data_IF_875226963686
#
_entry.id   IF_875226963686
#
_cell.length_a   1.000
_cell.length_b   1.000
_cell.length_c   1.000
_cell.angle_alpha   90.00
_cell.angle_beta   90.00
_cell.angle_gamma   90.00
#
_symmetry.space_group_name_H-M   'P 1'
#
loop_
_entity.id
_entity.type
_entity.pdbx_description
1 polymer ?
#
# COMPACT_ATOMS: atom_id res chain seq x y z
N UNK A 1 5.20 11.77 23.02
CA UNK A 1 6.44 11.30 22.11
C UNK A 1 5.92 10.13 21.05
N UNK A 2 5.03 9.37 21.11
CA UNK A 2 4.62 8.17 20.51
C UNK A 2 3.45 8.93 19.63
N UNK A 3 2.78 9.66 20.10
CA UNK A 3 1.54 10.48 19.48
C UNK A 3 1.71 11.35 18.20
N UNK A 4 3.31 12.16 18.95
CA UNK A 4 4.14 13.51 17.34
C UNK A 4 4.00 12.58 16.25
N UNK A 5 5.11 11.27 16.27
CA UNK A 5 5.44 10.30 15.30
C UNK A 5 4.21 9.75 14.21
N UNK A 6 3.41 9.33 15.16
CA UNK A 6 2.19 9.18 14.22
C UNK A 6 1.69 10.16 13.76
N UNK A 7 1.23 11.43 14.08
CA UNK A 7 0.78 12.29 13.75
C UNK A 7 1.80 12.60 12.17
N UNK A 8 3.13 12.74 12.34
CA UNK A 8 4.08 12.68 11.49
C UNK A 8 3.92 11.87 10.26
N UNK A 9 4.04 10.72 11.07
CA UNK A 9 3.54 9.44 9.40
C UNK A 9 2.25 9.74 9.05
N UNK A 10 1.14 10.10 9.47
CA UNK A 10 -0.28 9.96 8.84
C UNK A 10 0.10 11.38 7.89
N UNK A 11 0.58 12.29 8.15
CA UNK A 11 0.43 13.36 7.10
C UNK A 11 1.33 12.93 5.76
N UNK A 12 2.58 12.14 6.15
CA UNK A 12 3.14 11.55 4.88
C UNK A 12 2.47 10.72 4.28
N UNK A 13 1.58 9.65 4.67
CA UNK A 13 0.68 9.19 3.88
C UNK A 13 -0.52 9.78 3.28
N UNK A 14 -0.70 10.76 3.92
CA UNK A 14 -1.58 11.88 3.10
C UNK A 14 -1.27 12.04 1.98
N UNK A 15 0.01 12.74 1.98
CA UNK A 15 0.65 13.40 1.24
C UNK A 15 1.06 12.20 -0.39
N UNK A 16 1.81 11.27 0.18
CA UNK A 16 1.76 9.69 -0.69
C UNK A 16 0.67 9.69 -1.50
N UNK A 17 -0.32 9.44 -0.81
CA UNK A 17 -1.76 9.27 -1.70
C UNK A 17 -2.25 10.39 -2.52
N UNK A 18 -2.35 11.66 -2.02
CA UNK A 18 -2.61 13.19 -3.06
C UNK A 18 -1.95 12.89 -3.69
N UNK A 19 -0.92 12.84 -4.07
CA UNK A 19 0.39 12.82 -5.06
C UNK A 19 0.13 11.32 -6.09
N UNK A 20 -0.62 10.44 -5.84
CA UNK A 20 -0.92 9.04 -6.01
C UNK A 20 0.34 8.56 -6.52
N UNK A 21 1.23 8.17 -5.68
CA UNK A 21 1.82 8.19 -4.97
C UNK A 21 1.95 5.87 -3.94
N UNK A 22 0.64 6.33 -4.22
CA UNK A 22 -0.10 4.90 -2.87
C UNK A 22 0.10 3.80 -3.83
N UNK A 23 1.41 2.64 -3.06
CA UNK A 23 1.13 1.21 -4.35
C UNK A 23 0.08 0.34 -3.51
N UNK A 24 -0.78 0.03 -4.10
CA UNK A 24 -1.93 -0.43 -3.86
C UNK A 24 -1.56 -1.81 -4.18
N UNK A 25 -1.95 -3.19 -3.25
CA UNK A 25 -1.42 -4.47 -2.90
C UNK A 25 -2.40 -5.30 -3.97
N UNK A 26 -1.76 -6.15 -4.77
CA UNK A 26 -2.83 -7.17 -5.22
C UNK A 26 -2.07 -8.56 -5.04
N UNK A 27 -3.23 -9.07 -4.54
CA UNK A 27 -3.63 -10.21 -3.43
C UNK A 27 -2.95 -11.49 -5.20
N UNK A 28 -2.04 -11.81 -5.03
CA UNK A 28 -1.97 -13.39 -5.67
C UNK A 28 -1.85 -14.65 -5.19
N UNK A 29 -2.82 -15.07 -5.65
CA UNK A 29 -3.93 -16.80 -5.27
C UNK A 29 -3.22 -17.95 -5.41
N UNK A 30 -2.21 -18.01 -6.68
CA UNK A 30 -1.75 -18.96 -7.07
C UNK A 30 -0.03 -19.17 -6.48
N UNK A 31 0.31 -20.21 -6.63
CA UNK A 31 1.74 -20.16 -6.54
C UNK A 31 2.26 -19.54 -7.55
N UNK A 32 3.65 -19.00 -7.49
CA UNK A 32 4.55 -17.83 -8.03
C UNK A 32 5.01 -18.63 -9.49
N UNK A 33 5.01 -18.03 -10.76
CA UNK A 33 5.45 -18.63 -12.17
C UNK A 33 5.11 -17.81 -12.51
N UNK A 34 5.45 -18.54 -14.04
CA UNK A 34 5.14 -17.09 -15.44
C UNK A 34 3.93 -16.59 -15.51
N UNK A 35 2.95 -17.81 -15.17
CA UNK A 35 1.64 -17.12 -15.16
C UNK A 35 1.19 -17.22 -13.73
N UNK A 36 0.39 -15.81 -12.63
CA UNK A 36 -0.31 -16.44 -11.71
C UNK A 36 -1.42 -15.65 -11.55
N UNK A 37 -2.80 -16.21 -10.58
CA UNK A 37 -3.66 -15.55 -10.49
C UNK A 37 -3.68 -14.52 -9.31
N UNK A 38 -4.45 -13.92 -9.78
CA UNK A 38 -4.97 -12.36 -8.68
C UNK A 38 -6.14 -12.37 -8.34
N UNK A 39 -6.13 -12.14 -7.03
CA UNK A 39 -7.95 -11.68 -6.33
C UNK A 39 -8.65 -11.15 -7.17
N UNK A 40 -9.69 -11.07 -7.86
CA UNK A 40 -11.10 -10.04 -8.61
C UNK A 40 -10.89 -8.85 -7.72
N UNK A 41 -11.52 -7.75 -7.94
CA UNK A 41 -11.52 -6.61 -7.59
C UNK A 41 -13.40 -6.78 -7.15
#
# INVERSE_FOLDING_TARGET
MYSAFREHLAGQLADIESAGLTKHERLITTPQGAHVGVAER
#
